data_IF_590823581981
#
_entry.id   IF_590823581981
#
_cell.length_a   1.000
_cell.length_b   1.000
_cell.length_c   1.000
_cell.angle_alpha   90.00
_cell.angle_beta   90.00
_cell.angle_gamma   90.00
#
_symmetry.space_group_name_H-M   'P 1'
#
loop_
_entity.id
_entity.type
_entity.pdbx_description
1 polymer ?
#
# COMPACT_ATOMS: atom_id res chain seq x y z
N UNK A 1 1.58 -23.54 -0.56
CA UNK A 1 0.91 -22.31 -0.28
C UNK A 1 1.37 -21.04 -0.39
N UNK A 2 2.75 -21.01 0.22
CA UNK A 2 3.61 -19.67 -0.07
C UNK A 2 3.60 -18.86 -1.50
N UNK A 3 4.29 -19.69 -2.00
CA UNK A 3 4.70 -18.56 -3.56
C UNK A 3 3.73 -17.74 -4.24
N UNK A 4 1.94 -18.13 -3.99
CA UNK A 4 1.00 -17.98 -4.47
C UNK A 4 0.75 -16.38 -3.68
N UNK A 5 0.91 -16.74 -2.65
CA UNK A 5 0.72 -15.24 -1.03
C UNK A 5 1.82 -14.60 -1.70
N UNK A 6 2.94 -14.80 -1.83
CA UNK A 6 4.32 -13.62 -2.34
C UNK A 6 3.72 -13.10 -3.07
N UNK A 7 3.52 -14.21 -4.40
CA UNK A 7 2.88 -13.17 -5.67
C UNK A 7 2.29 -12.26 -5.07
N UNK A 8 1.23 -12.39 -4.83
CA UNK A 8 -0.17 -11.48 -4.21
C UNK A 8 0.87 -10.41 -3.22
N UNK A 9 1.18 -10.64 -2.45
CA UNK A 9 1.81 -9.55 -1.60
C UNK A 9 2.99 -8.74 -3.13
N UNK A 10 3.68 -9.30 -3.34
CA UNK A 10 4.64 -8.76 -4.21
C UNK A 10 3.56 -7.32 -5.62
N UNK A 11 2.45 -8.25 -5.95
CA UNK A 11 1.30 -7.70 -6.74
C UNK A 11 0.77 -6.28 -6.19
N UNK A 12 0.45 -6.30 -4.41
CA UNK A 12 -0.14 -5.21 -3.65
C UNK A 12 1.20 -4.47 -3.70
N UNK A 13 2.38 -4.47 -3.19
CA UNK A 13 3.48 -3.56 -3.07
C UNK A 13 3.40 -2.97 -4.44
N UNK A 14 3.36 -3.26 -5.73
CA UNK A 14 3.52 -2.92 -6.81
C UNK A 14 2.77 -2.35 -7.43
N UNK A 15 1.21 -2.26 -7.01
CA UNK A 15 -0.25 -1.43 -7.44
C UNK A 15 0.10 -0.63 -6.25
N UNK A 16 0.95 -0.35 -5.08
CA UNK A 16 1.07 0.56 -4.04
C UNK A 16 2.30 1.54 -4.56
N UNK A 17 3.04 1.53 -5.09
CA UNK A 17 3.80 2.43 -5.23
C UNK A 17 3.85 3.11 -6.51
N UNK A 18 2.39 2.65 -7.76
CA UNK A 18 2.05 2.54 -8.63
C UNK A 18 0.94 4.17 -8.49
N UNK A 19 0.37 3.47 -7.33
CA UNK A 19 -0.86 4.34 -6.85
C UNK A 19 -0.03 5.95 -5.77
N UNK A 20 1.07 5.73 -5.37
CA UNK A 20 2.36 6.44 -4.59
C UNK A 20 2.57 7.60 -5.93
N UNK A 21 2.63 7.04 -7.19
CA UNK A 21 3.19 7.97 -8.20
C UNK A 21 2.33 9.00 -9.11
N UNK A 22 0.87 7.79 -9.15
CA UNK A 22 -0.04 8.42 -9.71
C UNK A 22 -0.44 9.83 -9.19
N UNK A 23 -0.38 9.33 -7.66
CA UNK A 23 -0.67 10.76 -6.47
C UNK A 23 0.04 11.85 -6.94
N UNK A 24 1.47 11.96 -7.00
CA UNK A 24 2.83 12.64 -6.46
C UNK A 24 2.00 13.76 -7.66
N UNK A 25 1.42 13.47 -9.17
CA UNK A 25 1.25 14.89 -9.80
C UNK A 25 -0.24 14.98 -9.57
N UNK A 26 -0.82 14.91 -8.36
CA UNK A 26 -2.83 15.39 -8.62
C UNK A 26 -1.76 16.82 -7.75
N UNK A 27 -2.58 18.00 -7.57
CA UNK A 27 -2.49 18.92 -7.22
C UNK A 27 -2.77 19.34 -5.80
N UNK A 28 -1.76 19.12 -4.83
CA UNK A 28 -2.14 18.38 -3.56
C UNK A 28 -2.99 19.50 -2.49
N UNK A 29 -3.32 20.94 -2.94
CA UNK A 29 -4.02 22.21 -2.63
C UNK A 29 -5.48 22.16 -2.70
N UNK A 30 -5.92 21.17 -3.42
CA UNK A 30 -7.33 21.06 -3.23
C UNK A 30 -8.12 20.77 -1.81
N UNK A 31 -8.28 21.79 -0.74
CA UNK A 31 -8.46 21.13 0.42
C UNK A 31 -9.45 19.63 0.69
N UNK A 32 -9.41 19.03 0.94
CA UNK A 32 -9.04 17.64 1.09
C UNK A 32 -8.72 16.45 0.26
N UNK A 33 -7.82 16.64 -0.40
CA UNK A 33 -7.09 15.73 -1.56
C UNK A 33 -5.70 15.42 -0.47
N UNK A 34 -5.18 16.64 -0.01
CA UNK A 34 -3.59 15.94 1.29
C UNK A 34 -4.08 14.92 2.39
N UNK A 35 -5.46 15.20 3.33
CA UNK A 35 -5.72 14.37 4.16
C UNK A 35 -6.58 12.86 3.57
N UNK A 36 -7.02 12.92 2.59
CA UNK A 36 -7.27 11.68 1.74
C UNK A 36 -6.20 10.84 1.80
N UNK A 37 -5.36 11.44 1.19
CA UNK A 37 -3.98 11.13 0.80
C UNK A 37 -3.07 10.43 1.40
N UNK A 38 -2.87 11.18 2.83
CA UNK A 38 -1.78 10.91 4.01
C UNK A 38 -2.89 10.04 4.78
N UNK A 39 -4.28 9.51 4.99
CA UNK A 39 -5.11 8.57 5.59
C UNK A 39 -5.03 7.57 5.06
N UNK A 40 -4.29 7.04 3.45
CA UNK A 40 -4.92 6.42 2.30
C UNK A 40 -3.35 5.46 2.32
N UNK A 41 -1.82 6.74 2.63
CA UNK A 41 -0.82 5.76 2.72
C UNK A 41 -0.40 5.23 4.28
N UNK A 42 -1.12 5.76 5.03
CA UNK A 42 -1.23 4.89 6.59
C UNK A 42 -2.10 3.58 6.46
N UNK A 43 -3.01 3.61 5.96
CA UNK A 43 -4.22 2.90 5.82
C UNK A 43 -3.29 1.40 5.14
N UNK A 44 -2.54 2.07 4.17
CA UNK A 44 -1.99 1.01 3.39
C UNK A 44 -0.42 0.37 4.11
N UNK A 45 0.01 1.27 4.45
CA UNK A 45 1.39 0.85 5.46
C UNK A 45 1.35 -0.07 6.43
N UNK A 46 0.07 0.30 6.98
CA UNK A 46 -0.99 -0.97 7.97
C UNK A 46 -1.06 -1.86 7.23
N UNK A 47 -1.86 -2.13 6.17
CA UNK A 47 -1.79 -3.27 5.19
C UNK A 47 -0.74 -4.11 5.04
N UNK A 48 0.38 -3.39 4.49
CA UNK A 48 1.59 -4.11 3.83
C UNK A 48 2.05 -4.52 5.42
N UNK A 49 2.48 -3.81 6.55
CA UNK A 49 3.31 -4.58 7.27
C UNK A 49 1.90 -5.85 7.90
N UNK A 50 1.22 -5.59 8.47
CA UNK A 50 -0.59 -7.02 8.55
C UNK A 50 -0.09 -8.17 7.49
N UNK A 51 0.43 -7.96 6.58
CA UNK A 51 0.67 -9.07 5.59
C UNK A 51 1.80 -9.52 5.59
N UNK A 52 2.68 -8.57 5.92
CA UNK A 52 4.74 -9.35 6.04
C UNK A 52 4.33 -10.08 7.67
N UNK A 53 3.83 -9.71 8.59
CA UNK A 53 3.71 -10.22 9.76
C UNK A 53 3.03 -11.44 9.69
N UNK A 54 1.84 -11.09 8.75
CA UNK A 54 1.24 -12.86 8.84
C UNK A 54 1.94 -13.88 7.90
N UNK A 55 2.45 -13.19 6.88
CA UNK A 55 3.86 -14.05 6.74
C UNK A 55 4.64 -14.87 7.04
N UNK A 56 5.47 -14.46 8.34
CA UNK A 56 6.46 -14.54 9.75
C UNK A 56 5.26 -15.84 10.47
N UNK A 57 4.53 -15.36 10.86
CA UNK A 57 3.34 -16.00 11.16
C UNK A 57 2.70 -17.69 11.07
N UNK A 58 3.29 -18.13 8.96
CA UNK A 58 2.88 -19.07 8.68
C UNK A 58 3.82 -19.44 8.00
N UNK A 59 5.31 -19.32 8.50
CA UNK A 59 6.36 -20.29 7.70
C UNK A 59 6.89 -20.39 9.32
#
# INVERSE_FOLDING_TARGET
MSVQLDRTLDGISASMRRLKRAMRGVPVNKHGFRRQHDETAIAVARLVVGLEDSRIALN
#
